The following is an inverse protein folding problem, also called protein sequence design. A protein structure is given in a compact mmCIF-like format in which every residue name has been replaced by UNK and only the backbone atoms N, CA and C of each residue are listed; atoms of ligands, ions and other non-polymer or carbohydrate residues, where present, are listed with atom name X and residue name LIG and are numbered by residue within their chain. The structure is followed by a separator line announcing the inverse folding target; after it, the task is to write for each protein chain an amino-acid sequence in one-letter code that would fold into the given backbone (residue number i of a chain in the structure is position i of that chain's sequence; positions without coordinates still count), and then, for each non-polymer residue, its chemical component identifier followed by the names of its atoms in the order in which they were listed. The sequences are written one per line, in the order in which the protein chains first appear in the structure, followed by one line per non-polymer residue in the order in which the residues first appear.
data_IF_360789750782
#
_entry.id   IF_360789750782
#
_cell.length_a   1.000
_cell.length_b   1.000
_cell.length_c   1.000
_cell.angle_alpha   90.00
_cell.angle_beta   90.00
_cell.angle_gamma   90.00
#
_symmetry.space_group_name_H-M   'P 1'
#
loop_
_entity.id
_entity.type
_entity.pdbx_description
1 polymer ?
#
# COMPACT_ATOMS: atom_id res chain seq x y z
N UNK A 1 66.48 -52.53 -14.09
CA UNK A 1 65.64 -51.98 -15.27
C UNK A 1 64.01 -51.12 -14.38
N UNK A 2 63.97 -49.75 -14.11
CA UNK A 2 63.24 -49.19 -13.34
C UNK A 2 62.18 -48.70 -14.88
N UNK A 3 60.59 -49.53 -14.28
CA UNK A 3 59.54 -49.05 -15.95
C UNK A 3 59.06 -47.92 -14.43
N UNK A 4 59.18 -46.57 -15.46
CA UNK A 4 58.04 -45.14 -14.91
C UNK A 4 56.77 -45.70 -15.10
N UNK A 5 56.14 -45.52 -14.52
CA UNK A 5 54.63 -45.33 -14.81
C UNK A 5 53.80 -44.00 -14.66
N UNK A 6 53.94 -43.62 -16.35
CA UNK A 6 53.23 -42.81 -16.98
C UNK A 6 52.00 -42.46 -16.24
N UNK A 7 51.20 -41.99 -15.13
CA UNK A 7 50.30 -41.35 -14.54
C UNK A 7 49.56 -40.08 -15.91
N UNK A 8 48.99 -40.27 -16.50
CA UNK A 8 48.35 -39.20 -17.36
C UNK A 8 47.07 -38.60 -17.01
N UNK A 9 47.45 -37.49 -15.85
CA UNK A 9 46.10 -36.61 -15.09
C UNK A 9 45.87 -35.44 -16.62
N UNK A 10 44.59 -36.04 -17.01
CA UNK A 10 43.63 -35.22 -17.85
C UNK A 10 43.42 -33.65 -17.29
N UNK A 11 44.05 -32.79 -17.83
CA UNK A 11 44.26 -31.02 -17.26
C UNK A 11 42.74 -31.21 -17.94
N UNK A 12 41.63 -30.57 -17.19
CA UNK A 12 40.39 -30.46 -17.30
C UNK A 12 40.86 -29.18 -17.93
N UNK A 13 40.36 -28.45 -19.04
CA UNK A 13 40.74 -27.35 -20.14
C UNK A 13 39.55 -26.54 -20.30
N UNK A 14 39.04 -25.23 -19.48
CA UNK A 14 38.14 -24.94 -19.92
C UNK A 14 38.09 -23.84 -21.08
N UNK A 15 37.17 -23.95 -21.67
CA UNK A 15 37.08 -23.49 -22.87
C UNK A 15 36.49 -22.46 -23.33
N UNK A 16 37.44 -21.47 -24.11
CA UNK A 16 36.54 -20.05 -24.10
C UNK A 16 34.79 -20.16 -25.13
N UNK A 17 34.75 -21.08 -25.89
CA UNK A 17 33.35 -21.43 -26.01
C UNK A 17 32.68 -21.77 -25.06
N UNK A 18 33.03 -22.60 -24.63
CA UNK A 18 32.03 -22.81 -22.79
C UNK A 18 31.79 -21.24 -22.63
N UNK A 19 32.45 -20.43 -22.09
CA UNK A 19 32.44 -18.82 -21.28
C UNK A 19 31.39 -18.24 -22.09
N UNK A 20 31.43 -18.30 -23.68
CA UNK A 20 30.69 -17.71 -24.48
C UNK A 20 29.62 -17.79 -24.27
N UNK A 21 29.17 -19.19 -24.29
CA UNK A 21 27.64 -19.94 -24.05
C UNK A 21 27.14 -19.07 -22.94
N UNK A 22 27.73 -19.57 -22.00
CA UNK A 22 27.40 -19.17 -20.36
C UNK A 22 27.24 -17.86 -20.63
N UNK A 23 28.02 -17.02 -20.74
CA UNK A 23 27.67 -15.32 -20.64
C UNK A 23 26.44 -14.95 -21.50
N UNK A 24 25.82 -15.73 -22.88
CA UNK A 24 25.31 -15.41 -23.64
C UNK A 24 23.85 -16.03 -22.94
N UNK A 25 23.71 -17.08 -22.20
CA UNK A 25 22.46 -17.71 -21.31
C UNK A 25 22.32 -16.23 -20.44
N UNK A 26 23.50 -16.19 -19.27
CA UNK A 26 23.13 -15.15 -18.48
C UNK A 26 22.62 -13.80 -18.90
N UNK A 27 22.70 -13.24 -20.32
CA UNK A 27 22.55 -11.96 -20.51
C UNK A 27 21.26 -12.38 -20.72
N UNK A 28 20.86 -13.43 -21.61
CA UNK A 28 18.98 -13.43 -21.76
C UNK A 28 18.51 -14.02 -20.92
N UNK A 29 18.63 -14.42 -19.68
CA UNK A 29 18.18 -14.27 -18.27
C UNK A 29 18.29 -13.24 -17.34
N UNK A 30 19.35 -12.34 -17.31
CA UNK A 30 19.11 -11.55 -17.40
C UNK A 30 18.26 -10.39 -17.60
N UNK A 31 18.18 -10.07 -18.96
CA UNK A 31 17.20 -9.15 -19.43
C UNK A 31 15.65 -9.33 -19.27
N UNK A 32 15.33 -10.81 -18.95
CA UNK A 32 13.73 -11.12 -18.47
C UNK A 32 14.07 -11.30 -17.12
N UNK A 33 14.96 -11.36 -16.45
CA UNK A 33 14.87 -11.12 -15.14
C UNK A 33 14.28 -10.32 -13.95
N UNK A 34 14.65 -8.68 -14.74
CA UNK A 34 14.22 -7.68 -14.35
C UNK A 34 13.06 -7.11 -14.18
N UNK A 35 11.78 -7.47 -13.02
CA UNK A 35 10.46 -7.09 -13.28
C UNK A 35 10.39 -5.52 -13.02
N UNK A 36 9.20 -5.01 -13.82
CA UNK A 36 9.50 -3.21 -13.44
C UNK A 36 8.82 -3.32 -12.43
N UNK A 37 9.78 -3.23 -11.19
CA UNK A 37 9.34 -2.92 -9.95
C UNK A 37 8.37 -1.38 -9.59
N UNK A 38 8.32 -0.63 -10.46
CA UNK A 38 8.69 0.83 -10.33
C UNK A 38 6.70 0.69 -10.32
N UNK A 39 5.93 0.19 -11.19
CA UNK A 39 4.35 0.77 -11.35
C UNK A 39 3.50 -0.36 -10.34
N UNK A 40 4.54 -1.57 -9.94
CA UNK A 40 4.11 -2.22 -8.63
C UNK A 40 3.49 -1.22 -7.14
N UNK A 41 4.57 -0.70 -7.13
CA UNK A 41 4.81 0.11 -6.11
C UNK A 41 4.09 1.11 -6.03
N UNK A 42 3.48 1.84 -7.19
CA UNK A 42 2.33 2.95 -7.26
C UNK A 42 1.26 2.10 -7.00
N UNK A 43 0.98 1.18 -7.58
CA UNK A 43 -0.30 1.02 -7.79
C UNK A 43 -0.91 0.29 -6.16
N UNK A 44 0.23 -0.65 -5.31
CA UNK A 44 0.09 -1.04 -4.36
C UNK A 44 -0.27 0.07 -2.92
N UNK A 45 0.60 1.54 -3.34
CA UNK A 45 0.47 2.82 -2.34
C UNK A 45 -0.97 2.99 -2.56
N UNK A 46 -1.80 3.66 -3.92
CA UNK A 46 -3.06 3.43 -4.28
C UNK A 46 -4.46 2.65 -4.03
N UNK A 47 -3.67 1.37 -3.92
CA UNK A 47 -4.25 0.44 -3.50
C UNK A 47 -4.43 0.29 -2.23
N UNK A 48 -3.87 0.82 -1.36
CA UNK A 48 -3.54 1.06 0.61
C UNK A 48 -3.89 2.08 0.93
N UNK A 49 -3.80 3.08 0.44
CA UNK A 49 -4.63 4.53 0.36
C UNK A 49 -6.24 4.02 0.53
N UNK A 50 -7.26 3.88 -1.20
CA UNK A 50 -8.12 3.18 -0.45
C UNK A 50 -8.98 2.58 0.31
N UNK A 51 -7.54 1.32 0.29
CA UNK A 51 -8.17 0.55 1.59
C UNK A 51 -8.52 1.24 2.90
N UNK A 52 -7.43 2.10 3.39
CA UNK A 52 -7.47 2.78 4.33
C UNK A 52 -8.57 3.82 4.64
N UNK A 53 -9.12 4.60 3.50
CA UNK A 53 -10.41 5.67 2.93
C UNK A 53 -11.48 4.75 3.68
N UNK A 54 -11.84 3.32 2.74
CA UNK A 54 -12.70 2.90 3.28
C UNK A 54 -13.11 2.00 4.57
N UNK A 55 -11.70 1.97 5.32
CA UNK A 55 -11.94 1.56 6.54
C UNK A 55 -12.33 2.61 7.74
N UNK A 56 -11.74 3.82 7.30
CA UNK A 56 -11.93 5.17 7.80
C UNK A 56 -13.99 5.60 7.33
N UNK A 57 -14.23 5.67 6.54
CA UNK A 57 -15.57 5.74 5.97
C UNK A 57 -16.33 4.85 7.05
N UNK A 58 -16.14 3.26 7.02
CA UNK A 58 -16.66 2.60 7.58
C UNK A 58 -16.83 2.45 9.18
N UNK A 59 -15.84 2.85 9.83
CA UNK A 59 -15.49 2.90 11.08
C UNK A 59 -16.30 4.18 11.55
N UNK A 60 -16.22 5.55 10.95
CA UNK A 60 -16.46 6.53 11.44
C UNK A 60 -18.13 6.57 11.02
N UNK A 61 -18.99 5.76 10.08
CA UNK A 61 -19.85 6.01 9.61
C UNK A 61 -21.04 5.17 10.87
N UNK A 62 -20.22 4.13 10.91
CA UNK A 62 -20.22 3.25 12.26
C UNK A 62 -20.48 3.97 13.73
N UNK A 63 -19.82 5.27 14.40
CA UNK A 63 -20.09 5.99 15.05
C UNK A 63 -21.06 6.84 15.05
N UNK A 64 -21.04 7.59 14.02
CA UNK A 64 -22.16 8.22 13.69
C UNK A 64 -23.66 7.80 14.16
N UNK A 65 -23.65 6.51 12.86
CA UNK A 65 -25.00 5.62 13.56
C UNK A 65 -24.91 4.95 15.11
N UNK A 66 -23.68 5.04 16.07
CA UNK A 66 -24.12 4.86 17.12
C UNK A 66 -24.45 6.19 18.32
N UNK A 67 -24.55 7.40 17.63
CA UNK A 67 -24.50 8.31 18.05
C UNK A 67 -23.45 9.10 18.53
N UNK A 68 -22.43 9.37 18.01
CA UNK A 68 -21.47 9.99 17.49
C UNK A 68 -21.93 11.38 17.31
N UNK A 69 -21.51 12.22 17.69
CA UNK A 69 -21.55 13.68 16.99
C UNK A 69 -20.07 14.54 16.67
N UNK A 70 -19.76 15.03 15.33
CA UNK A 70 -18.57 15.73 15.05
C UNK A 70 -19.04 17.69 15.59
N UNK A 71 -18.26 17.64 16.90
CA UNK A 71 -17.96 19.04 16.93
C UNK A 71 -16.76 19.60 17.31
N UNK A 72 -16.28 20.47 16.08
CA UNK A 72 -17.16 21.15 15.39
C UNK A 72 -17.59 19.37 13.82
N UNK A 73 -18.42 19.62 13.57
CA UNK A 73 -18.55 19.25 12.25
C UNK A 73 -16.82 19.32 11.02
N UNK A 74 -17.46 17.90 10.57
CA UNK A 74 -15.65 18.12 9.44
C UNK A 74 -16.26 18.67 8.30
N UNK A 75 -15.25 19.48 7.60
CA UNK A 75 -14.86 20.40 6.57
C UNK A 75 -14.09 19.53 5.67
N UNK A 76 -13.13 18.61 5.86
CA UNK A 76 -12.61 17.80 4.97
C UNK A 76 -12.10 16.41 5.44
N UNK A 77 -11.86 15.46 4.44
CA UNK A 77 -11.08 13.97 4.84
C UNK A 77 -10.05 13.78 5.73
N UNK A 78 -8.90 14.93 5.81
CA UNK A 78 -8.14 15.16 6.58
C UNK A 78 -8.93 14.70 8.16
N UNK A 79 -9.77 15.97 8.53
CA UNK A 79 -10.29 15.66 9.88
C UNK A 79 -10.82 14.48 9.73
N UNK A 80 -11.50 14.10 9.15
CA UNK A 80 -12.19 12.59 9.35
C UNK A 80 -11.15 11.36 9.35
N UNK A 81 -10.05 11.39 8.64
CA UNK A 81 -9.10 10.61 8.80
C UNK A 81 -8.40 10.80 10.57
N UNK A 82 -8.58 12.11 10.54
CA UNK A 82 -7.75 12.46 12.16
C UNK A 82 -8.38 11.63 13.26
N UNK A 83 -9.20 12.34 12.84
CA UNK A 83 -10.64 11.61 14.18
C UNK A 83 -10.55 9.83 14.36
N UNK A 84 -10.86 9.78 13.19
CA UNK A 84 -10.59 8.14 13.05
C UNK A 84 -9.26 7.24 13.66
N UNK A 85 -8.25 7.83 13.62
CA UNK A 85 -6.75 7.60 13.96
C UNK A 85 -7.04 8.03 15.47
N UNK A 86 -7.88 8.92 15.67
CA UNK A 86 -7.39 9.61 17.19
C UNK A 86 -8.26 8.75 17.92
N UNK A 87 -9.61 8.21 17.46
CA UNK A 87 -10.29 7.61 17.83
C UNK A 87 -11.78 8.81 18.43
N UNK A 88 -12.57 8.24 18.35
CA UNK A 88 -14.01 8.73 18.16
C UNK A 88 -15.02 8.33 18.98
N UNK A 89 -15.82 9.07 20.31
CA UNK A 89 -16.11 8.56 21.32
C UNK A 89 -17.70 8.78 21.30
N UNK A 90 -19.10 7.95 21.09
CA UNK A 90 -20.23 8.15 21.18
C UNK A 90 -20.38 9.08 22.29
N UNK A 91 -21.07 9.94 22.47
CA UNK A 91 -22.12 11.01 23.05
C UNK A 91 -23.18 10.37 23.92
N UNK A 92 -24.21 9.54 22.76
CA UNK A 92 -25.72 9.11 23.08
C UNK A 92 -25.07 7.47 22.52
N UNK A 93 -26.46 7.01 22.70
CA UNK A 93 -26.96 5.97 22.33
C UNK A 93 -26.16 4.59 23.47
N UNK A 94 -26.31 3.34 23.15
CA UNK A 94 -25.98 2.00 23.52
C UNK A 94 -24.71 1.90 23.43
N UNK A 95 -23.90 2.56 22.78
CA UNK A 95 -22.18 2.67 22.87
C UNK A 95 -21.79 3.81 23.50
N UNK A 96 -22.53 4.49 23.65
CA UNK A 96 -21.54 6.08 24.45
C UNK A 96 -20.42 5.56 26.01
N UNK A 97 -19.39 6.41 25.28
CA UNK A 97 -17.83 6.17 25.93
C UNK A 97 -17.61 4.78 25.40
N UNK A 98 -17.59 4.32 24.26
CA UNK A 98 -16.77 3.27 23.36
C UNK A 98 -16.61 4.32 22.53
N UNK A 99 -14.93 3.88 22.38
CA UNK A 99 -14.02 3.91 21.22
C UNK A 99 -14.33 3.67 20.24
N UNK A 100 -14.35 4.33 18.68
CA UNK A 100 -14.55 3.44 17.73
C UNK A 100 -13.12 4.11 17.22
N UNK A 101 -12.17 3.18 16.22
CA UNK A 101 -10.60 3.71 16.29
C UNK A 101 -10.50 2.96 14.72
N UNK A 102 -9.67 3.36 13.66
CA UNK A 102 -9.10 2.35 12.94
C UNK A 102 -7.34 2.74 13.77
N UNK A 103 -7.07 1.86 13.78
CA UNK A 103 -5.70 1.24 13.98
C UNK A 103 -4.64 1.39 12.99
N UNK A 104 -3.67 1.53 13.08
CA UNK A 104 -2.15 1.25 12.11
C UNK A 104 -1.89 2.14 11.10
N UNK A 105 -2.79 2.86 10.51
CA UNK A 105 -2.52 3.96 9.34
C UNK A 105 -1.17 5.09 9.90
N UNK A 106 -0.39 4.79 8.92
CA UNK A 106 1.23 5.66 8.90
C UNK A 106 0.75 7.02 8.75
N UNK A 107 1.40 8.06 8.99
CA UNK A 107 1.11 9.48 8.96
C UNK A 107 1.23 9.88 7.41
N UNK A 108 2.46 8.98 6.33
CA UNK A 108 2.25 9.18 5.22
C UNK A 108 1.24 8.75 4.38
N UNK A 109 0.08 7.26 4.87
CA UNK A 109 -1.43 7.36 4.61
C UNK A 109 -2.32 8.07 5.13
N UNK A 110 -2.43 8.35 5.81
CA UNK A 110 -3.14 10.02 6.17
C UNK A 110 -3.52 10.80 5.04
N UNK A 111 -2.98 10.73 4.68
CA UNK A 111 -2.85 12.24 3.87
C UNK A 111 -3.63 11.40 2.12
N UNK A 112 -3.23 10.45 2.10
CA UNK A 112 -3.06 9.79 1.16
C UNK A 112 -4.61 8.98 0.99
N UNK A 113 -5.06 8.49 2.12
CA UNK A 113 -6.42 8.05 3.01
C UNK A 113 -7.92 9.14 2.36
N UNK A 114 -6.91 10.30 3.01
CA UNK A 114 -7.96 11.42 3.28
C UNK A 114 -8.64 12.41 1.96
N UNK A 115 -7.98 12.02 1.19
CA UNK A 115 -8.03 12.53 -0.51
C UNK A 115 -9.10 11.11 -1.12
N UNK A 116 -9.84 10.58 -0.45
CA UNK A 116 -10.94 9.98 -0.93
C UNK A 116 -12.10 9.80 0.24
N UNK A 117 -11.70 11.05 1.00
CA UNK A 117 -12.89 10.86 1.79
C UNK A 117 -13.54 12.29 1.71
N UNK A 118 -14.65 12.63 1.81
CA UNK A 118 -15.78 13.68 2.24
C UNK A 118 -16.66 13.64 3.35
N UNK A 119 -16.83 14.45 4.04
CA UNK A 119 -18.32 14.70 4.72
C UNK A 119 -19.33 15.73 4.22
N UNK A 120 -20.70 15.06 4.40
CA UNK A 120 -21.85 15.28 4.06
C UNK A 120 -22.12 16.28 5.29
N UNK A 121 -22.27 17.25 5.45
CA UNK A 121 -22.83 17.98 6.70
C UNK A 121 -24.82 17.29 6.86
N UNK A 122 -25.29 17.79 5.53
CA UNK A 122 -26.47 17.85 5.73
C UNK A 122 -26.98 16.24 5.86
N UNK A 123 -26.11 14.62 5.65
CA UNK A 123 -27.03 13.46 6.19
C UNK A 123 -26.19 12.80 7.47
N UNK A 124 -25.20 14.08 7.94
CA UNK A 124 -24.04 13.75 8.96
C UNK A 124 -23.37 11.87 8.47
N UNK A 125 -23.05 11.79 7.27
CA UNK A 125 -22.24 10.83 6.94
C UNK A 125 -20.93 11.01 6.08
N UNK A 126 -19.92 10.17 6.28
CA UNK A 126 -18.55 9.94 5.51
C UNK A 126 -18.93 9.40 4.38
N UNK A 127 -18.63 9.75 3.53
CA UNK A 127 -18.62 9.05 2.00
C UNK A 127 -16.75 8.98 0.99
N UNK A 128 -17.00 7.73 0.82
CA UNK A 128 -15.84 7.53 0.04
C UNK A 128 -16.02 7.60 -1.50
N UNK A 129 -15.34 8.04 -2.08
CA UNK A 129 -14.92 8.80 -3.59
C UNK A 129 -13.87 8.21 -4.19
N UNK A 130 -14.05 6.82 -5.02
CA UNK A 130 -12.75 6.27 -5.77
C UNK A 130 -12.41 6.89 -6.75
N UNK A 131 -12.80 8.10 -6.83
CA UNK A 131 -12.66 8.92 -8.04
C UNK A 131 -11.56 9.87 -7.65
N UNK A 132 -11.81 10.84 -6.41
CA UNK A 132 -11.84 12.12 -5.77
C UNK A 132 -10.38 12.36 -6.15
N UNK A 133 -9.28 11.83 -6.94
CA UNK A 133 -7.92 12.11 -7.41
C UNK A 133 -8.21 11.88 -8.84
N UNK A 134 -9.37 12.31 -9.39
CA UNK A 134 -9.28 12.59 -10.95
C UNK A 134 -10.35 14.06 -11.26
N UNK A 135 -10.49 15.39 -10.25
CA UNK A 135 -10.67 16.17 -10.38
C UNK A 135 -9.61 17.02 -10.41
N UNK A 136 -8.60 16.82 -9.72
CA UNK A 136 -7.79 17.59 -10.05
C UNK A 136 -6.18 18.04 -11.52
N UNK A 137 -6.99 16.93 -12.19
CA UNK A 137 -6.22 16.70 -13.63
C UNK A 137 -6.71 17.81 -14.92
N UNK A 138 -7.79 18.42 -14.80
CA UNK A 138 -8.29 19.26 -15.61
C UNK A 138 -8.18 20.58 -15.41
N UNK A 139 -6.87 21.21 -15.49
CA UNK A 139 -6.83 23.11 -15.57
C UNK A 139 -5.23 23.20 -16.42
#
# INVERSE_FOLDING_TARGET
MKKVKLTTSLKAGFSLVEMLVVIAIIGIIAAIAIPNIGSINDSAKKATAQRNAQSVASIMNAALAAGYVPTPEYTSGAEVVAAAVAGVEPTSGPFRGKKFIVPNISAEDQAAAAAYLTYNTEDDAVYYQADALAVEAEE
#
